data_IF_737606936776
#
_entry.id   IF_737606936776
#
_cell.length_a   1.000
_cell.length_b   1.000
_cell.length_c   1.000
_cell.angle_alpha   90.00
_cell.angle_beta   90.00
_cell.angle_gamma   90.00
#
_symmetry.space_group_name_H-M   'P 1'
#
loop_
_entity.id
_entity.type
_entity.pdbx_description
1 polymer ?
#
# COMPACT_ATOMS: atom_id res chain seq x y z
N UNK A 1 0.35 -7.56 32.52
CA UNK A 1 1.39 -7.06 31.48
C UNK A 1 0.66 -6.75 30.02
N UNK A 2 1.54 -5.49 29.31
CA UNK A 2 0.52 -5.22 27.86
C UNK A 2 1.36 -5.31 27.15
N UNK A 3 1.44 -5.90 25.76
CA UNK A 3 2.22 -6.38 24.70
C UNK A 3 1.32 -6.50 23.61
N UNK A 4 2.22 -5.92 22.56
CA UNK A 4 1.26 -5.20 21.57
C UNK A 4 2.60 -6.24 20.13
N UNK A 5 2.06 -6.62 19.36
CA UNK A 5 2.87 -7.23 17.96
C UNK A 5 2.76 -6.34 16.87
N UNK A 6 4.08 -6.21 16.00
CA UNK A 6 3.96 -5.88 14.72
C UNK A 6 2.84 -5.92 14.19
N UNK A 7 2.00 -5.07 13.34
CA UNK A 7 1.13 -5.64 12.63
C UNK A 7 1.76 -5.20 11.15
N UNK A 8 1.54 -6.13 9.84
CA UNK A 8 2.05 -5.41 8.30
C UNK A 8 2.17 -3.89 8.26
N UNK A 9 2.39 -3.39 7.75
CA UNK A 9 2.37 -1.67 6.48
C UNK A 9 0.58 -1.74 5.99
N UNK A 10 0.64 -0.78 5.99
CA UNK A 10 -0.77 -0.71 5.63
C UNK A 10 -0.52 -0.27 3.90
N UNK A 11 -0.93 -0.90 3.18
CA UNK A 11 -0.53 -0.63 1.68
C UNK A 11 -2.02 -0.46 0.76
N UNK A 12 -1.28 0.34 -0.81
CA UNK A 12 -2.80 0.63 -1.22
C UNK A 12 -3.43 -0.64 -1.77
N UNK A 13 -3.01 -1.70 -1.53
CA UNK A 13 -4.12 -2.86 -1.55
C UNK A 13 -4.73 -3.70 -0.45
N UNK A 14 -4.15 -3.18 0.46
CA UNK A 14 -4.47 -3.28 1.93
C UNK A 14 -4.93 -1.96 2.84
N UNK A 15 -5.82 -1.23 2.78
CA UNK A 15 -5.75 -0.09 3.41
C UNK A 15 -6.36 0.25 4.90
N UNK A 16 -6.66 -0.97 5.30
CA UNK A 16 -6.90 -1.50 6.90
C UNK A 16 -5.90 -2.61 7.46
N UNK A 17 -5.83 -2.99 8.55
CA UNK A 17 -5.47 -3.87 8.96
C UNK A 17 -5.37 -3.84 10.40
N UNK A 18 -5.11 -5.20 11.27
CA UNK A 18 -5.68 -5.71 12.63
C UNK A 18 -4.47 -5.47 13.38
N UNK A 19 -4.59 -4.34 14.60
CA UNK A 19 -3.61 -4.95 15.33
C UNK A 19 -3.33 -5.52 16.35
N UNK A 20 -2.95 -6.68 16.91
CA UNK A 20 -2.74 -7.63 18.12
C UNK A 20 -2.07 -7.33 19.15
N UNK A 21 -3.09 -7.22 19.80
CA UNK A 21 -2.45 -7.41 21.42
C UNK A 21 -3.10 -8.10 22.89
N UNK A 22 -3.02 -9.65 21.85
CA UNK A 22 -2.77 -10.65 22.36
C UNK A 22 -2.11 -11.36 23.47
N UNK A 23 -0.74 -10.72 23.27
CA UNK A 23 1.00 -11.08 24.31
C UNK A 23 0.01 -10.74 25.46
N UNK A 24 -1.26 -9.79 25.57
CA UNK A 24 -1.31 -8.71 26.96
C UNK A 24 -1.77 -9.71 27.98
N UNK A 25 -1.77 -9.70 29.62
CA UNK A 25 -3.06 -9.65 29.92
C UNK A 25 -4.23 -9.68 30.15
N UNK A 26 -5.04 -11.04 30.21
CA UNK A 26 -6.62 -11.14 29.77
C UNK A 26 -7.28 -12.41 30.89
N UNK A 27 -8.75 -11.64 30.79
CA UNK A 27 -9.66 -12.19 31.99
C UNK A 27 -10.62 -11.25 32.00
N UNK A 28 -11.83 -11.57 32.72
CA UNK A 28 -13.23 -10.80 33.22
C UNK A 28 -12.67 -9.67 33.77
N UNK A 29 -11.28 -9.47 34.61
CA UNK A 29 -11.56 -8.22 34.81
C UNK A 29 -10.63 -7.46 34.75
N UNK A 30 -9.73 -7.60 33.23
CA UNK A 30 -9.31 -6.52 32.07
C UNK A 30 -10.33 -6.03 31.58
N UNK A 31 -9.74 -4.78 30.97
CA UNK A 31 -9.98 -3.59 30.39
C UNK A 31 -9.33 -3.30 29.29
N UNK A 32 -9.17 -3.21 28.20
CA UNK A 32 -8.63 -2.40 27.62
C UNK A 32 -8.84 -1.27 26.58
N UNK A 33 -7.97 -0.49 25.89
CA UNK A 33 -8.28 0.84 25.52
C UNK A 33 -6.69 1.29 24.51
N UNK A 34 -6.83 1.04 23.28
CA UNK A 34 -6.86 1.94 22.02
C UNK A 34 -6.62 3.68 22.13
N UNK A 35 -5.39 4.24 21.87
CA UNK A 35 -5.76 5.03 21.49
C UNK A 35 -4.69 5.58 20.66
N UNK A 36 -4.62 6.96 19.99
CA UNK A 36 -3.65 7.26 19.04
C UNK A 36 -3.62 8.82 18.51
N UNK A 37 -2.36 9.56 18.45
CA UNK A 37 -2.54 10.95 18.64
C UNK A 37 -2.28 11.44 16.97
N UNK A 38 -1.74 10.19 15.76
CA UNK A 38 -1.22 10.75 14.69
C UNK A 38 -1.98 9.38 13.58
N UNK A 39 -2.41 8.65 14.20
CA UNK A 39 -3.19 7.54 13.39
C UNK A 39 -4.89 7.66 13.66
N UNK A 40 -5.62 6.33 13.04
CA UNK A 40 -6.71 6.11 13.09
C UNK A 40 -7.22 4.87 13.24
N UNK A 41 -8.23 4.71 14.30
CA UNK A 41 -9.10 3.05 15.23
C UNK A 41 -10.45 3.59 13.84
N UNK A 42 -10.95 2.40 13.40
CA UNK A 42 -12.19 2.09 12.97
C UNK A 42 -13.16 1.51 13.80
N UNK A 43 -12.12 -0.11 14.67
CA UNK A 43 -13.27 -0.51 15.46
C UNK A 43 -12.69 -1.44 16.48
N UNK A 44 -13.30 -1.79 17.57
CA UNK A 44 -12.69 -2.70 18.66
C UNK A 44 -11.64 -2.20 19.03
N UNK A 45 -11.96 -0.34 19.63
CA UNK A 45 -11.07 0.15 20.17
C UNK A 45 -10.36 -0.60 22.06
N UNK A 46 -11.69 -1.04 22.18
CA UNK A 46 -11.63 -1.71 23.55
C UNK A 46 -11.65 -3.16 23.59
N UNK A 47 -10.82 -3.62 22.68
CA UNK A 47 -10.79 -4.84 22.15
C UNK A 47 -9.07 -5.25 21.91
N UNK A 48 -8.70 -6.45 22.06
CA UNK A 48 -7.40 -6.89 22.00
C UNK A 48 -7.12 -7.14 20.30
N UNK A 49 -8.19 -6.84 19.44
CA UNK A 49 -7.56 -6.73 17.90
C UNK A 49 -8.17 -5.77 17.41
N UNK A 50 -8.28 -4.72 17.56
CA UNK A 50 -8.68 -3.27 16.80
C UNK A 50 -8.48 -3.34 15.22
N UNK A 51 -9.21 -2.69 14.54
CA UNK A 51 -9.04 -2.61 13.26
C UNK A 51 -8.57 -0.95 12.84
N UNK A 52 -7.60 -0.89 11.86
CA UNK A 52 -6.88 0.44 11.83
C UNK A 52 -6.70 0.97 10.44
N UNK A 53 -6.66 1.92 9.92
CA UNK A 53 -6.82 2.36 8.71
C UNK A 53 -5.12 3.45 8.44
N UNK A 54 -4.89 4.18 9.38
CA UNK A 54 -3.90 5.40 8.94
C UNK A 54 -2.55 4.87 9.85
N UNK A 55 -1.51 5.12 8.85
CA UNK A 55 -0.40 5.38 9.59
C UNK A 55 0.11 6.09 10.79
N UNK A 56 0.97 5.61 12.07
CA UNK A 56 0.61 6.20 13.12
C UNK A 56 1.41 5.38 14.42
N UNK A 57 1.30 6.01 15.63
CA UNK A 57 1.80 5.18 16.56
C UNK A 57 0.16 4.82 17.71
N UNK A 58 0.07 3.76 18.29
CA UNK A 58 -1.25 3.44 18.41
C UNK A 58 -0.71 2.72 20.02
N UNK A 59 -1.22 3.44 20.94
CA UNK A 59 -1.19 2.83 22.79
C UNK A 59 -2.51 1.95 22.99
N UNK A 60 -2.03 0.58 22.99
CA UNK A 60 -2.54 -0.06 24.23
C UNK A 60 -2.72 -0.12 25.61
N UNK A 61 -3.47 0.21 26.62
CA UNK A 61 -3.42 0.70 27.63
C UNK A 61 -4.57 -0.28 28.01
N UNK A 62 -4.08 -1.08 29.28
CA UNK A 62 -4.74 -2.83 30.09
C UNK A 62 -4.91 -2.44 31.27
N UNK A 63 -6.13 -2.34 32.07
CA UNK A 63 -6.19 -1.87 33.42
C UNK A 63 -6.84 -3.17 34.06
N UNK A 64 -6.29 -3.33 35.16
CA UNK A 64 -6.90 -4.59 36.37
C UNK A 64 -7.90 -3.86 36.61
N UNK A 65 -9.47 -4.02 36.65
CA UNK A 65 -9.92 -3.66 37.44
C UNK A 65 -10.38 -4.25 38.76
N UNK A 66 -9.74 -5.26 39.28
CA UNK A 66 -9.69 -5.93 40.77
C UNK A 66 -8.64 -4.80 41.85
N UNK A 67 -7.54 -4.41 41.48
CA UNK A 67 -6.67 -3.63 41.60
C UNK A 67 -6.47 -2.59 41.08
N UNK A 68 -6.63 -1.81 39.96
CA UNK A 68 -6.51 -0.38 39.65
C UNK A 68 -5.52 -0.45 38.81
N UNK A 69 -4.51 -1.53 38.85
CA UNK A 69 -3.05 -1.36 37.93
C UNK A 69 -2.73 -1.10 36.07
N UNK A 70 -2.50 -0.52 36.09
CA UNK A 70 -2.38 -0.01 34.53
C UNK A 70 -0.70 -0.44 33.78
N UNK A 71 -1.01 -0.82 32.64
CA UNK A 71 -0.16 -1.55 31.56
C UNK A 71 -0.18 -0.70 30.45
N UNK A 72 1.27 -0.27 29.50
CA UNK A 72 1.10 0.18 28.61
C UNK A 72 1.79 -0.38 27.43
N UNK A 73 1.54 -0.52 26.09
CA UNK A 73 2.81 -0.84 25.33
C UNK A 73 1.72 -0.30 23.80
N UNK A 74 3.37 0.26 23.05
CA UNK A 74 2.85 0.94 21.68
C UNK A 74 3.74 0.29 20.26
N UNK A 75 2.47 0.36 19.54
CA UNK A 75 2.99 -0.59 18.58
C UNK A 75 2.83 0.79 16.95
N UNK A 76 4.07 0.77 16.10
CA UNK A 76 4.00 2.06 14.85
C UNK A 76 3.39 1.16 13.76
N UNK A 77 2.41 1.98 13.40
CA UNK A 77 1.89 1.17 12.05
C UNK A 77 2.27 2.33 10.56
N UNK A 78 3.19 1.29 9.94
CA UNK A 78 3.70 2.31 8.49
C UNK A 78 2.73 2.59 7.67
N UNK A 79 2.96 3.28 6.58
CA UNK A 79 2.47 2.94 5.36
C UNK A 79 3.59 2.68 4.47
N UNK A 80 3.53 1.72 3.50
CA UNK A 80 4.36 1.41 2.84
C UNK A 80 3.30 1.77 1.53
N UNK A 81 4.27 2.96 0.49
CA UNK A 81 4.34 3.76 -0.04
C UNK A 81 3.96 2.44 -1.80
N UNK A 82 3.34 1.72 -1.38
CA UNK A 82 3.33 0.55 -2.92
C UNK A 82 2.49 0.84 -3.95
N UNK A 83 3.14 2.01 -4.64
CA UNK A 83 2.66 2.52 -5.30
C UNK A 83 3.03 1.33 -6.87
N UNK A 84 1.93 1.88 -7.81
CA UNK A 84 2.32 1.11 -8.81
C UNK A 84 3.44 1.61 -9.56
N UNK A 85 4.35 0.31 -10.17
CA UNK A 85 5.36 0.59 -10.74
C UNK A 85 5.05 0.98 -12.38
N UNK A 86 5.19 2.18 -12.68
CA UNK A 86 5.49 2.31 -14.32
C UNK A 86 7.46 2.16 -14.55
N UNK A 87 7.06 0.77 -15.81
CA UNK A 87 8.23 0.87 -16.70
C UNK A 87 8.49 0.80 -17.78
N UNK A 88 8.74 1.80 -18.94
CA UNK A 88 8.12 2.01 -20.09
C UNK A 88 9.59 1.15 -21.04
N UNK A 89 9.87 0.24 -20.47
CA UNK A 89 11.13 -0.77 -20.72
C UNK A 89 12.35 0.21 -21.23
N UNK A 90 13.21 -0.44 -22.02
CA UNK A 90 14.60 0.58 -22.63
C UNK A 90 14.18 1.39 -23.80
N UNK A 91 15.07 1.94 -23.91
CA UNK A 91 14.99 3.13 -25.63
C UNK A 91 15.40 2.11 -26.60
N UNK A 92 14.47 2.39 -27.75
CA UNK A 92 14.12 1.56 -29.04
C UNK A 92 14.94 2.62 -30.26
N UNK A 93 15.48 2.60 -31.43
CA UNK A 93 15.57 3.19 -32.19
C UNK A 93 14.47 2.67 -33.59
N UNK A 94 13.98 3.69 -33.80
CA UNK A 94 13.33 3.63 -35.38
C UNK A 94 14.22 4.14 -36.31
N UNK A 95 13.77 3.23 -36.93
CA UNK A 95 15.14 3.27 -38.67
C UNK A 95 14.53 3.24 -39.67
N UNK A 96 14.83 3.73 -41.18
CA UNK A 96 14.39 3.53 -42.24
C UNK A 96 13.92 2.18 -42.50
N UNK A 97 14.54 1.22 -42.28
CA UNK A 97 14.39 -0.63 -42.10
C UNK A 97 13.73 -0.57 -41.01
N UNK A 98 13.19 -0.04 -39.87
CA UNK A 98 12.57 -0.21 -38.62
C UNK A 98 11.43 0.37 -38.33
N UNK A 99 10.22 0.29 -39.09
CA UNK A 99 9.28 1.43 -39.19
C UNK A 99 8.26 1.73 -37.96
N UNK A 100 8.26 0.08 -37.31
CA UNK A 100 7.74 0.03 -36.02
C UNK A 100 7.97 -0.70 -34.95
N UNK A 101 7.89 -0.33 -33.90
CA UNK A 101 8.56 -1.11 -32.51
C UNK A 101 7.03 -1.39 -32.14
N UNK A 102 7.10 -2.38 -31.26
CA UNK A 102 6.46 -2.52 -29.38
C UNK A 102 7.22 -2.13 -28.45
N UNK A 103 6.73 -0.95 -27.76
CA UNK A 103 7.00 -0.37 -26.32
C UNK A 103 6.75 -1.59 -25.55
N UNK A 104 7.58 -1.42 -24.54
CA UNK A 104 7.67 -2.75 -23.64
C UNK A 104 7.61 -2.53 -21.42
N UNK A 105 5.95 -2.05 -21.65
CA UNK A 105 5.84 -1.79 -20.38
C UNK A 105 5.70 -3.35 -19.73
N UNK A 106 6.27 -4.47 -19.56
CA UNK A 106 6.21 -5.63 -18.79
C UNK A 106 6.96 -5.09 -17.60
N UNK A 107 7.86 -5.02 -17.70
CA UNK A 107 8.36 -4.34 -16.06
C UNK A 107 7.60 -3.34 -15.20
N UNK A 108 6.21 -3.26 -15.72
CA UNK A 108 5.41 -2.53 -14.42
C UNK A 108 4.61 -3.35 -14.08
N UNK A 109 4.06 -2.89 -12.62
CA UNK A 109 3.20 -3.50 -11.85
C UNK A 109 1.79 -4.44 -12.61
N UNK A 110 1.80 -5.32 -12.43
CA UNK A 110 0.58 -6.33 -13.55
C UNK A 110 -0.62 -6.83 -12.43
N UNK A 111 -1.61 -7.24 -12.75
CA UNK A 111 -2.82 -7.81 -12.09
C UNK A 111 -3.81 -7.15 -12.49
N UNK A 112 -5.05 -7.85 -11.82
CA UNK A 112 -6.91 -7.22 -11.61
C UNK A 112 -6.43 -6.03 -10.94
N UNK A 113 -7.16 -4.97 -11.43
CA UNK A 113 -7.18 -3.58 -11.10
C UNK A 113 -6.50 -2.66 -11.63
N UNK A 114 -4.98 -3.17 -12.20
CA UNK A 114 -4.40 -2.00 -13.05
C UNK A 114 -4.58 -1.73 -14.37
N UNK A 115 -4.55 -0.49 -14.22
CA UNK A 115 -5.21 0.29 -16.12
C UNK A 115 -3.68 0.65 -15.99
N UNK A 116 -3.32 0.74 -17.81
CA UNK A 116 -2.50 1.37 -18.60
C UNK A 116 -2.67 2.18 -19.42
N UNK A 117 -1.91 3.39 -19.53
CA UNK A 117 -2.03 4.63 -20.24
C UNK A 117 -1.08 4.57 -21.45
N UNK A 118 -0.56 4.66 -22.40
CA UNK A 118 0.67 5.43 -23.06
C UNK A 118 0.34 6.71 -23.90
N UNK A 119 1.30 7.73 -23.66
CA UNK A 119 1.07 9.20 -24.11
C UNK A 119 2.26 9.52 -24.29
N UNK A 120 2.36 10.28 -25.41
CA UNK A 120 3.31 11.18 -26.05
C UNK A 120 3.00 12.15 -27.13
N UNK A 121 3.68 13.36 -26.78
CA UNK A 121 3.96 15.18 -27.24
C UNK A 121 4.53 14.93 -28.89
N UNK A 122 5.33 14.17 -28.72
CA UNK A 122 6.37 14.35 -30.22
C UNK A 122 6.25 12.53 -30.87
N UNK A 123 5.90 11.79 -30.71
CA UNK A 123 6.07 10.58 -31.46
C UNK A 123 4.02 10.34 -31.72
N UNK A 124 3.79 8.78 -32.60
CA UNK A 124 2.69 8.19 -32.56
C UNK A 124 2.47 7.19 -31.98
N UNK A 125 1.15 6.84 -31.75
CA UNK A 125 0.28 5.49 -31.34
C UNK A 125 -0.35 4.73 -32.03
N UNK A 126 0.10 3.72 -32.93
CA UNK A 126 -0.70 3.24 -33.58
C UNK A 126 -1.68 2.59 -33.13
N UNK A 127 -1.80 1.58 -32.18
CA UNK A 127 -2.74 1.14 -31.16
C UNK A 127 -1.88 -0.03 -30.03
N UNK A 128 -2.59 -0.16 -28.77
CA UNK A 128 -3.00 -0.76 -27.98
C UNK A 128 -2.15 0.32 -27.21
N UNK A 129 -2.42 1.60 -26.81
CA UNK A 129 -1.63 2.70 -26.21
C UNK A 129 -2.68 2.28 -24.48
N UNK A 130 -3.32 1.35 -24.13
CA UNK A 130 -3.71 0.86 -22.98
C UNK A 130 -3.50 -0.76 -22.49
N UNK A 131 -2.72 -1.16 -23.61
CA UNK A 131 -1.31 -2.63 -22.98
C UNK A 131 -0.13 -2.09 -22.39
N UNK A 132 0.17 -3.51 -22.61
CA UNK A 132 2.08 -3.71 -21.77
C UNK A 132 2.33 -2.90 -23.27
N UNK A 133 1.87 -3.35 -24.40
CA UNK A 133 3.29 -3.63 -25.55
C UNK A 133 2.29 -3.01 -26.73
N UNK A 134 2.58 -1.75 -26.84
CA UNK A 134 1.67 -0.44 -27.97
C UNK A 134 2.48 -0.67 -28.61
N UNK A 135 2.07 -0.40 -30.31
CA UNK A 135 2.80 -0.43 -31.32
C UNK A 135 2.74 1.09 -31.80
N UNK A 136 4.26 1.83 -31.98
CA UNK A 136 4.60 3.04 -32.46
C UNK A 136 5.36 3.19 -33.70
N UNK A 137 5.23 3.95 -34.62
CA UNK A 137 5.79 4.32 -35.54
C UNK A 137 6.77 5.95 -36.48
N UNK A 138 6.67 6.50 -34.71
CA UNK A 138 7.37 8.21 -34.82
C UNK A 138 8.39 7.84 -34.00
N UNK A 139 9.45 8.49 -34.01
CA UNK A 139 10.44 8.65 -32.85
C UNK A 139 10.22 9.73 -32.03
N UNK A 140 9.90 9.45 -30.86
CA UNK A 140 9.33 10.52 -30.19
C UNK A 140 9.42 10.16 -28.38
N UNK A 141 9.26 10.91 -26.96
CA UNK A 141 9.10 10.70 -25.84
C UNK A 141 7.58 10.00 -25.93
N UNK A 142 7.47 8.69 -25.22
CA UNK A 142 6.45 7.62 -24.84
C UNK A 142 6.43 7.38 -23.24
N UNK A 143 5.75 7.79 -22.44
CA UNK A 143 5.04 7.76 -20.94
C UNK A 143 4.16 6.95 -20.85
N UNK A 144 4.58 5.93 -20.45
CA UNK A 144 3.72 4.67 -19.47
C UNK A 144 2.98 5.33 -18.19
N UNK A 145 1.98 5.81 -17.97
CA UNK A 145 0.91 5.59 -16.59
C UNK A 145 0.18 4.30 -15.76
N UNK A 146 0.66 3.91 -14.84
CA UNK A 146 0.21 2.83 -14.13
C UNK A 146 -0.70 3.41 -13.11
N UNK A 147 -2.07 2.71 -13.22
CA UNK A 147 -2.85 3.34 -12.06
C UNK A 147 -3.99 2.14 -11.33
#
# INVERSE_FOLDING_TARGET
>A
MASVTASPDLTCAAPTIQLNGSGSSTGPDFTYLWTTTDGNILSGETTLMPEVNASGSYLLTVTDQSNGCTAEATVVVQQAADLPQASAGSSADLTCQIQQILLDGTGSSQGPGFTYLWSTSDGNILSGNTTLTPLIDTPGAYQLQVT
#
